data_IF_918633754293
#
_entry.id   IF_918633754293
#
_cell.length_a   1.000
_cell.length_b   1.000
_cell.length_c   1.000
_cell.angle_alpha   90.00
_cell.angle_beta   90.00
_cell.angle_gamma   90.00
#
_symmetry.space_group_name_H-M   'P 1'
#
loop_
_entity.id
_entity.type
_entity.pdbx_description
1 polymer ?
#
# COMPACT_ATOMS: atom_id res chain seq x y z
N UNK A 1 -15.17 -61.57 -71.41
CA UNK A 1 -15.92 -61.50 -70.41
C UNK A 1 -15.51 -62.01 -69.29
N UNK A 2 -14.81 -62.76 -68.93
CA UNK A 2 -13.86 -63.00 -68.09
C UNK A 2 -13.39 -62.10 -67.17
N UNK A 3 -12.14 -62.09 -68.76
CA UNK A 3 -10.91 -61.06 -68.66
C UNK A 3 -11.63 -59.77 -68.43
N UNK A 4 -12.16 -59.48 -68.70
CA UNK A 4 -12.55 -57.91 -68.48
C UNK A 4 -12.63 -57.96 -67.00
N UNK A 5 -13.56 -58.25 -66.35
CA UNK A 5 -14.56 -58.77 -65.19
C UNK A 5 -13.29 -58.66 -63.93
N UNK A 6 -12.44 -59.72 -64.15
CA UNK A 6 -10.94 -59.58 -63.29
C UNK A 6 -9.95 -58.45 -63.49
N UNK A 7 -9.90 -57.85 -64.61
CA UNK A 7 -9.04 -56.62 -64.65
C UNK A 7 -10.13 -55.41 -63.72
N UNK A 8 -11.43 -55.02 -63.91
CA UNK A 8 -12.26 -54.46 -63.63
C UNK A 8 -11.92 -54.53 -61.71
N UNK A 9 -12.44 -55.81 -61.42
CA UNK A 9 -12.05 -56.23 -59.80
C UNK A 9 -10.93 -55.82 -59.54
N UNK A 10 -9.87 -56.12 -59.76
CA UNK A 10 -8.40 -55.88 -59.77
C UNK A 10 -8.37 -53.71 -59.90
N UNK A 11 -8.74 -53.54 -60.62
CA UNK A 11 -8.39 -51.90 -60.69
C UNK A 11 -9.66 -51.30 -59.30
N UNK A 12 -10.55 -51.72 -59.06
CA UNK A 12 -10.99 -51.53 -57.90
C UNK A 12 -10.74 -51.92 -56.50
N UNK A 13 -9.78 -52.86 -56.23
CA UNK A 13 -9.21 -53.42 -55.76
C UNK A 13 -7.87 -52.21 -55.48
N UNK A 14 -7.35 -51.84 -55.98
CA UNK A 14 -6.40 -50.97 -56.17
C UNK A 14 -6.73 -49.27 -55.95
N UNK A 15 -8.31 -48.81 -56.00
CA UNK A 15 -8.95 -47.42 -55.76
C UNK A 15 -9.02 -47.96 -54.12
N UNK A 16 -10.10 -48.95 -53.71
CA UNK A 16 -9.46 -49.05 -52.42
C UNK A 16 -8.39 -48.93 -51.52
N UNK A 17 -7.54 -49.94 -51.96
CA UNK A 17 -6.39 -49.77 -51.30
C UNK A 17 -5.76 -48.46 -51.33
N UNK A 18 -5.60 -47.37 -52.49
CA UNK A 18 -5.21 -46.51 -52.35
C UNK A 18 -6.01 -45.69 -51.36
N UNK A 19 -7.54 -45.40 -51.20
CA UNK A 19 -8.30 -44.71 -50.33
C UNK A 19 -7.78 -45.24 -49.20
N UNK A 20 -7.35 -46.21 -48.75
CA UNK A 20 -6.86 -46.46 -47.11
C UNK A 20 -6.22 -45.85 -47.19
N UNK A 21 -5.13 -46.24 -48.12
CA UNK A 21 -3.70 -45.23 -47.46
C UNK A 21 -3.98 -43.41 -47.52
N UNK A 22 -4.40 -43.39 -48.16
CA UNK A 22 -4.61 -41.64 -47.79
C UNK A 22 -5.34 -41.47 -47.22
N UNK A 23 -6.25 -42.06 -46.55
CA UNK A 23 -7.27 -41.67 -45.24
C UNK A 23 -6.43 -42.43 -43.53
N UNK A 24 -5.64 -43.30 -43.86
CA UNK A 24 -4.30 -43.32 -43.21
C UNK A 24 -3.50 -42.42 -42.77
N UNK A 25 -2.53 -41.79 -43.77
CA UNK A 25 -2.21 -40.52 -44.04
C UNK A 25 -2.64 -39.25 -43.52
N UNK A 26 -3.82 -39.45 -44.08
CA UNK A 26 -4.36 -37.97 -43.22
C UNK A 26 -4.86 -37.97 -41.52
N UNK A 27 -5.09 -39.17 -41.00
CA UNK A 27 -5.05 -39.45 -39.94
C UNK A 27 -3.83 -39.38 -39.20
N UNK A 28 -2.56 -39.60 -39.99
CA UNK A 28 -1.23 -39.67 -39.19
C UNK A 28 -0.62 -37.89 -39.16
N UNK A 29 -1.71 -37.76 -40.06
CA UNK A 29 -1.06 -36.00 -40.32
C UNK A 29 -2.15 -35.02 -39.36
N UNK A 30 -2.92 -35.88 -39.23
CA UNK A 30 -4.19 -34.94 -38.02
C UNK A 30 -2.96 -35.21 -36.76
N UNK A 31 -2.95 -36.50 -36.49
CA UNK A 31 -2.20 -36.74 -34.83
C UNK A 31 -0.83 -35.77 -34.37
N UNK A 32 -0.48 -35.15 -35.74
CA UNK A 32 0.99 -34.75 -35.77
C UNK A 32 0.97 -33.27 -35.94
N UNK A 33 0.08 -32.34 -36.08
CA UNK A 33 -0.89 -31.08 -36.05
C UNK A 33 -0.36 -30.15 -35.06
N UNK A 34 0.98 -29.56 -35.32
CA UNK A 34 1.66 -28.42 -33.96
C UNK A 34 0.09 -28.05 -33.91
N UNK A 35 -0.28 -27.92 -31.94
CA UNK A 35 -0.79 -26.97 -31.10
C UNK A 35 0.30 -25.94 -30.24
N UNK A 36 0.08 -24.61 -30.62
CA UNK A 36 0.58 -23.77 -30.23
C UNK A 36 -0.40 -23.05 -28.85
N UNK A 37 -0.09 -23.29 -27.70
CA UNK A 37 -1.11 -22.46 -26.67
C UNK A 37 0.32 -21.22 -25.80
N UNK A 38 -0.53 -19.90 -25.63
CA UNK A 38 0.23 -19.31 -24.70
C UNK A 38 -0.99 -19.30 -23.21
N UNK A 39 -0.37 -19.08 -22.22
CA UNK A 39 -0.84 -19.14 -20.74
C UNK A 39 -1.43 -17.74 -20.30
N UNK A 40 -1.17 -16.92 -20.59
CA UNK A 40 -1.16 -15.29 -20.45
C UNK A 40 -1.48 -14.48 -21.82
N UNK A 41 -2.95 -13.77 -21.85
CA UNK A 41 -2.55 -12.77 -22.87
C UNK A 41 -2.14 -11.41 -22.18
N UNK A 42 -2.26 -11.50 -20.95
CA UNK A 42 -1.86 -10.20 -19.73
C UNK A 42 -0.80 -9.95 -19.36
N UNK A 43 0.03 -9.12 -19.30
CA UNK A 43 1.24 -9.22 -17.95
C UNK A 43 1.07 -8.00 -17.30
N UNK A 44 2.00 -8.14 -16.21
CA UNK A 44 1.69 -6.84 -15.08
C UNK A 44 2.90 -5.48 -16.07
N UNK A 45 2.53 -4.54 -15.55
CA UNK A 45 3.49 -3.49 -16.12
C UNK A 45 4.75 -3.12 -14.96
N UNK A 46 5.95 -3.15 -15.59
CA UNK A 46 7.17 -3.32 -14.82
C UNK A 46 7.39 -5.00 -13.67
N UNK A 47 6.42 -5.47 -13.96
CA UNK A 47 6.60 -6.94 -12.96
C UNK A 47 7.25 -8.04 -13.46
N UNK A 48 7.30 -8.88 -12.65
CA UNK A 48 8.12 -10.13 -13.22
C UNK A 48 7.17 -11.03 -13.57
N UNK A 49 6.03 -10.68 -13.94
CA UNK A 49 5.10 -11.42 -14.87
C UNK A 49 5.58 -11.97 -16.39
N UNK A 50 5.54 -13.59 -16.77
CA UNK A 50 6.02 -13.70 -18.15
C UNK A 50 5.30 -14.47 -18.29
N UNK A 51 4.81 -15.02 -19.83
CA UNK A 51 4.28 -15.85 -20.46
C UNK A 51 5.05 -17.15 -20.66
N UNK A 52 3.97 -18.11 -21.13
CA UNK A 52 4.33 -19.56 -21.48
C UNK A 52 4.11 -19.91 -22.77
N UNK A 53 4.51 -20.31 -23.78
CA UNK A 53 3.90 -20.91 -25.21
C UNK A 53 4.50 -21.97 -24.96
N UNK A 54 3.87 -23.07 -25.25
CA UNK A 54 3.56 -23.95 -25.28
C UNK A 54 3.40 -24.80 -26.55
N UNK A 55 4.52 -25.56 -27.10
CA UNK A 55 4.14 -25.96 -28.79
C UNK A 55 4.08 -27.70 -28.52
N UNK A 56 2.97 -28.37 -29.47
CA UNK A 56 2.72 -30.07 -28.57
C UNK A 56 1.77 -30.58 -29.55
N UNK A 57 1.63 -31.61 -29.64
CA UNK A 57 1.35 -32.76 -31.19
C UNK A 57 0.83 -33.77 -30.30
N UNK A 58 -0.47 -34.47 -30.66
CA UNK A 58 -0.91 -35.39 -30.18
C UNK A 58 -0.77 -36.71 -29.47
N UNK A 59 1.24 -36.40 -29.91
CA UNK A 59 1.87 -38.02 -29.69
C UNK A 59 2.78 -36.92 -28.76
N UNK A 60 3.52 -35.72 -28.79
CA UNK A 60 5.11 -35.02 -27.72
C UNK A 60 4.47 -33.96 -27.63
N UNK A 61 5.60 -33.26 -27.13
CA UNK A 61 5.94 -31.58 -26.86
C UNK A 61 7.29 -31.68 -28.57
N UNK A 62 6.76 -30.24 -29.03
CA UNK A 62 7.38 -29.97 -30.28
C UNK A 62 8.11 -28.74 -29.77
N UNK A 63 8.61 -28.27 -28.51
CA UNK A 63 8.96 -27.09 -28.42
C UNK A 63 10.48 -26.09 -28.64
N UNK A 64 11.03 -27.33 -29.15
CA UNK A 64 12.45 -27.79 -29.45
C UNK A 64 12.26 -27.06 -31.27
N UNK A 65 11.13 -27.23 -32.16
CA UNK A 65 11.00 -27.21 -33.47
C UNK A 65 9.89 -25.49 -33.67
N UNK A 66 10.02 -24.60 -32.30
CA UNK A 66 9.53 -22.84 -32.31
C UNK A 66 10.68 -21.91 -32.46
N UNK A 67 10.47 -21.02 -33.10
CA UNK A 67 11.07 -20.01 -32.74
C UNK A 67 9.98 -18.56 -31.84
N UNK A 68 10.35 -18.47 -30.66
CA UNK A 68 9.32 -17.06 -30.05
C UNK A 68 10.36 -15.91 -30.62
N UNK A 69 9.68 -14.74 -30.73
CA UNK A 69 10.36 -13.44 -31.21
C UNK A 69 8.94 -13.02 -31.16
N UNK A 70 9.54 -11.08 -29.71
CA UNK A 70 8.35 -10.41 -29.51
C UNK A 70 9.36 -9.13 -29.11
N UNK A 71 8.32 -8.30 -29.23
CA UNK A 71 8.86 -6.51 -28.63
C UNK A 71 8.38 -6.11 -27.53
N UNK A 72 7.63 -6.94 -26.74
CA UNK A 72 7.10 -6.56 -25.68
C UNK A 72 8.05 -5.94 -24.46
N UNK A 73 7.55 -4.48 -24.30
CA UNK A 73 7.94 -3.40 -23.60
C UNK A 73 7.24 -3.36 -22.23
N UNK A 74 7.69 -4.09 -21.08
CA UNK A 74 7.21 -4.02 -19.58
C UNK A 74 6.81 -2.56 -19.56
N UNK A 75 7.88 -1.83 -19.20
CA UNK A 75 7.02 -0.62 -18.53
C UNK A 75 6.65 0.66 -19.53
N UNK A 76 5.98 -0.04 -20.56
CA UNK A 76 4.58 0.81 -21.55
C UNK A 76 3.68 0.15 -21.55
N UNK A 77 2.55 0.96 -20.85
CA UNK A 77 1.29 0.09 -21.36
C UNK A 77 0.79 -0.36 -22.75
N UNK A 78 0.02 -1.17 -22.97
CA UNK A 78 -0.37 -1.17 -24.55
C UNK A 78 -0.61 -2.72 -24.76
N UNK A 79 -0.81 -2.71 -25.98
CA UNK A 79 -0.73 -4.09 -26.98
C UNK A 79 -0.03 -4.66 -27.89
N UNK A 80 1.00 -5.75 -27.62
CA UNK A 80 2.27 -6.12 -28.08
C UNK A 80 2.00 -7.74 -28.66
N UNK A 81 2.69 -8.01 -29.66
CA UNK A 81 2.43 -8.91 -30.72
C UNK A 81 3.12 -10.52 -30.28
N UNK A 82 3.56 -11.22 -29.84
CA UNK A 82 4.36 -12.75 -29.89
C UNK A 82 4.32 -13.20 -31.20
N UNK A 83 5.04 -13.51 -32.06
CA UNK A 83 5.01 -14.25 -32.81
C UNK A 83 6.03 -15.86 -32.66
N UNK A 84 5.38 -16.49 -32.76
CA UNK A 84 5.88 -18.12 -33.22
C UNK A 84 6.35 -18.79 -34.34
N UNK A 85 6.98 -19.15 -34.75
CA UNK A 85 7.45 -19.63 -36.04
C UNK A 85 7.76 -20.95 -35.81
N UNK A 86 7.15 -21.58 -36.67
CA UNK A 86 6.32 -23.31 -36.48
C UNK A 86 7.19 -23.98 -37.89
N UNK A 87 8.51 -24.81 -37.49
CA UNK A 87 9.23 -25.96 -37.91
C UNK A 87 9.27 -27.17 -37.66
N UNK A 88 8.02 -27.46 -37.95
CA UNK A 88 8.60 -29.39 -37.46
C UNK A 88 7.49 -30.21 -38.77
N UNK A 89 8.48 -31.08 -38.90
CA UNK A 89 8.11 -31.76 -40.35
C UNK A 89 7.94 -31.23 -41.25
N UNK A 90 6.62 -31.15 -41.96
CA UNK A 90 6.06 -30.56 -43.18
C UNK A 90 5.60 -29.09 -42.94
N UNK A 91 4.97 -29.14 -41.55
CA UNK A 91 4.45 -27.50 -41.15
C UNK A 91 5.59 -26.93 -40.76
N UNK A 92 5.09 -25.22 -41.57
CA UNK A 92 5.77 -24.41 -41.66
C UNK A 92 5.37 -22.87 -41.45
N UNK A 93 4.33 -22.37 -40.47
CA UNK A 93 3.85 -21.15 -40.05
C UNK A 93 4.00 -20.41 -39.34
N UNK A 94 2.98 -19.10 -39.05
CA UNK A 94 4.04 -18.37 -37.67
C UNK A 94 2.30 -18.53 -37.40
N UNK A 95 2.59 -18.28 -35.94
CA UNK A 95 1.22 -18.06 -35.34
C UNK A 95 1.53 -16.71 -34.27
N UNK A 96 0.53 -15.90 -34.21
CA UNK A 96 0.78 -14.29 -33.55
C UNK A 96 -0.37 -14.48 -32.29
N UNK A 97 0.27 -14.09 -31.26
CA UNK A 97 -0.95 -14.42 -30.07
C UNK A 97 -0.69 -12.79 -29.80
N UNK A 98 -1.68 -11.58 -29.44
CA UNK A 98 -2.01 -10.45 -28.47
C UNK A 98 -1.62 -10.89 -26.94
N UNK A 99 -0.72 -9.63 -26.42
CA UNK A 99 -0.45 -9.75 -25.24
C UNK A 99 -0.74 -8.47 -24.66
N UNK A 100 -1.07 -7.89 -24.09
CA UNK A 100 -1.60 -7.24 -23.43
C UNK A 100 -0.53 -6.26 -21.77
N UNK A 101 0.07 -5.35 -22.09
CA UNK A 101 0.76 -4.84 -20.62
C UNK A 101 0.25 -3.78 -20.08
N UNK A 102 -0.18 -4.07 -18.97
CA UNK A 102 -1.38 -3.14 -17.89
C UNK A 102 -0.93 -3.12 -16.45
N UNK A 103 -1.32 -1.99 -16.19
CA UNK A 103 -0.99 -2.06 -14.47
C UNK A 103 -1.91 -2.41 -13.74
N UNK A 104 -1.72 -3.39 -13.00
CA UNK A 104 -2.48 -3.87 -11.63
C UNK A 104 -2.55 -4.03 -10.39
N UNK A 105 -1.27 -2.65 -10.49
CA UNK A 105 -1.14 -2.67 -8.96
C UNK A 105 -1.82 -1.07 -8.58
N UNK A 106 -2.04 -0.89 -7.31
CA UNK A 106 -3.16 -0.19 -6.67
C UNK A 106 -2.34 0.93 -5.96
N UNK A 107 -2.88 1.93 -6.32
CA UNK A 107 -2.29 3.47 -5.90
C UNK A 107 -1.97 3.46 -4.08
N UNK A 108 -1.09 3.87 -3.42
CA UNK A 108 -0.75 4.12 -2.41
C UNK A 108 -0.86 5.06 -1.88
N UNK A 109 -1.87 5.29 -0.53
CA UNK A 109 -1.93 6.75 0.31
C UNK A 109 -1.55 6.16 1.35
N UNK A 110 -0.91 7.79 1.80
CA UNK A 110 -0.11 7.96 3.17
C UNK A 110 -0.31 8.85 3.66
N UNK A 111 -1.01 9.02 5.17
CA UNK A 111 -1.69 10.02 5.98
C UNK A 111 -0.30 10.44 6.23
N UNK A 112 -0.35 12.22 6.51
CA UNK A 112 0.51 13.31 7.17
C UNK A 112 0.04 12.84 8.43
N UNK A 113 0.90 13.16 9.70
CA UNK A 113 0.74 13.21 11.19
C UNK A 113 0.40 11.64 11.62
N UNK A 114 -0.93 11.77 12.70
CA UNK A 114 -1.25 10.52 13.58
C UNK A 114 -2.51 10.24 13.24
N UNK A 115 -2.73 8.80 13.25
CA UNK A 115 -3.99 7.79 13.30
C UNK A 115 -3.99 6.81 14.27
N UNK A 116 -4.62 7.05 15.08
CA UNK A 116 -5.82 7.65 15.66
C UNK A 116 -5.16 9.87 15.49
N UNK A 117 -5.72 10.69 14.90
CA UNK A 117 -5.81 11.97 15.07
C UNK A 117 -6.25 11.97 16.62
N UNK A 118 -5.94 13.24 17.67
CA UNK A 118 -7.14 13.30 18.81
C UNK A 118 -6.58 15.09 18.51
N UNK A 119 -8.02 14.98 18.90
CA UNK A 119 -8.45 17.18 19.03
C UNK A 119 -8.85 17.27 20.21
N UNK A 120 -8.95 18.30 20.43
CA UNK A 120 -9.19 19.03 21.49
C UNK A 120 -10.72 18.94 21.72
N UNK A 121 -12.02 18.76 22.59
CA UNK A 121 -12.82 18.62 23.06
C UNK A 121 -13.51 20.02 22.44
N UNK A 122 -14.41 19.99 21.77
CA UNK A 122 -15.03 21.26 21.14
C UNK A 122 -14.07 21.89 20.13
N UNK A 123 -13.56 21.60 19.33
CA UNK A 123 -12.70 22.66 18.08
C UNK A 123 -13.26 21.36 17.07
N UNK A 124 -12.89 22.19 16.37
CA UNK A 124 -12.91 21.19 14.60
C UNK A 124 -11.61 20.63 14.31
N UNK A 125 -11.63 19.63 13.95
CA UNK A 125 -10.82 19.03 12.86
C UNK A 125 -9.99 19.55 11.85
N UNK A 126 -8.68 20.16 12.11
CA UNK A 126 -7.79 20.29 10.81
C UNK A 126 -7.28 19.06 9.88
N UNK A 127 -7.26 18.96 8.81
CA UNK A 127 -6.25 18.10 7.95
C UNK A 127 -4.97 18.41 7.99
N UNK A 128 -4.58 17.05 8.42
CA UNK A 128 -2.62 17.00 9.35
C UNK A 128 -2.04 16.60 7.77
N UNK A 129 -2.62 16.49 6.38
CA UNK A 129 -2.38 16.13 4.99
C UNK A 129 -2.12 15.00 4.77
N UNK A 130 -2.07 14.14 3.43
CA UNK A 130 -2.01 13.08 3.02
C UNK A 130 -1.32 13.56 1.84
N UNK A 131 -0.35 12.35 0.92
CA UNK A 131 -0.20 11.91 -0.23
C UNK A 131 -0.33 10.93 -1.13
N UNK A 132 -0.34 10.84 -2.37
CA UNK A 132 -0.73 9.71 -3.00
C UNK A 132 -0.25 9.43 -4.27
N UNK A 133 0.49 8.02 -4.09
CA UNK A 133 1.37 7.60 -5.32
C UNK A 133 1.13 6.48 -6.12
N UNK A 134 1.39 6.13 -7.40
CA UNK A 134 1.08 5.16 -8.00
C UNK A 134 2.95 4.81 -9.00
N UNK A 135 2.70 3.48 -8.69
CA UNK A 135 4.14 3.37 -9.85
C UNK A 135 4.01 3.73 -10.99
N UNK A 136 2.99 3.44 -12.09
CA UNK A 136 2.52 4.02 -13.04
C UNK A 136 2.68 5.58 -13.33
N UNK A 137 1.32 5.65 -12.58
CA UNK A 137 1.20 7.42 -12.56
C UNK A 137 1.86 8.48 -12.13
N UNK A 138 2.49 7.79 -10.91
CA UNK A 138 3.36 8.61 -10.02
C UNK A 138 2.79 9.42 -9.13
N UNK A 139 2.98 10.84 -9.03
CA UNK A 139 1.94 11.77 -7.83
C UNK A 139 0.77 11.71 -8.30
N UNK A 140 -0.17 11.21 -7.46
CA UNK A 140 -1.31 11.54 -7.98
C UNK A 140 -2.46 12.04 -6.93
N UNK A 141 -1.78 12.70 -5.27
CA UNK A 141 -2.37 13.44 -4.07
C UNK A 141 -3.35 14.04 -5.24
N UNK A 142 -3.40 15.08 -6.16
CA UNK A 142 -4.40 15.53 -6.52
C UNK A 142 -5.71 15.07 -6.78
N UNK A 143 -5.44 13.53 -6.99
CA UNK A 143 -7.08 12.25 -7.13
C UNK A 143 -7.51 12.15 -6.48
N UNK A 144 -6.89 12.31 -4.85
CA UNK A 144 -7.54 11.88 -3.55
C UNK A 144 -9.24 12.78 -3.43
N UNK A 145 -10.06 11.79 -3.28
CA UNK A 145 -11.23 12.07 -2.77
C UNK A 145 -11.28 11.77 -1.56
N UNK A 146 -11.83 13.27 -0.58
CA UNK A 146 -12.17 12.82 0.74
C UNK A 146 -13.30 12.94 1.06
N UNK A 147 -13.82 12.44 2.18
CA UNK A 147 -15.06 11.82 2.25
C UNK A 147 -15.15 12.00 4.22
N UNK A 148 -15.86 12.91 4.70
CA UNK A 148 -16.07 12.91 6.06
C UNK A 148 -17.55 11.93 6.39
N UNK A 149 -17.31 11.25 7.64
CA UNK A 149 -17.94 10.35 7.93
C UNK A 149 -17.87 10.25 9.35
N UNK A 150 -18.90 10.96 9.79
CA UNK A 150 -18.77 11.31 11.65
C UNK A 150 -17.34 11.58 12.03
N UNK A 151 -16.72 10.87 12.57
CA UNK A 151 -15.11 10.72 13.43
C UNK A 151 -14.10 10.19 12.60
N UNK A 152 -14.55 10.11 10.77
CA UNK A 152 -13.82 9.36 10.25
C UNK A 152 -13.66 9.87 9.02
N UNK A 153 -12.24 10.38 8.70
CA UNK A 153 -12.21 10.98 7.35
C UNK A 153 -11.91 9.90 6.25
N UNK A 154 -12.46 9.63 5.81
CA UNK A 154 -12.02 8.73 4.41
C UNK A 154 -11.20 9.40 3.23
N UNK A 155 -10.01 8.69 2.51
CA UNK A 155 -9.04 9.26 1.54
C UNK A 155 -9.10 8.02 0.82
N UNK A 156 -9.86 8.05 -0.66
CA UNK A 156 -10.09 7.54 -1.95
C UNK A 156 -9.14 7.80 -3.13
N UNK A 157 -8.60 6.86 -3.86
CA UNK A 157 -7.30 6.93 -5.25
C UNK A 157 -8.05 6.49 -6.46
N UNK A 158 -8.10 6.77 -7.17
CA UNK A 158 -8.59 6.20 -8.11
C UNK A 158 -7.42 6.03 -9.27
N UNK A 159 -6.24 4.91 -9.83
CA UNK A 159 -5.18 5.63 -10.78
C UNK A 159 -6.11 5.89 -12.33
N UNK A 160 -4.64 5.89 -13.40
CA UNK A 160 -5.40 6.08 -14.68
C UNK A 160 -5.94 4.48 -15.02
N UNK A 161 -5.69 3.36 -14.90
CA UNK A 161 -5.35 2.29 -15.18
C UNK A 161 -6.89 1.51 -14.71
N UNK A 162 -7.42 2.12 -13.46
CA UNK A 162 -8.67 1.71 -13.18
C UNK A 162 -8.46 1.02 -11.53
N UNK A 163 -7.22 0.98 -10.82
CA UNK A 163 -6.76 0.04 -9.55
C UNK A 163 -7.39 1.25 -8.59
N UNK A 164 -7.76 0.78 -7.47
CA UNK A 164 -8.19 1.73 -6.72
C UNK A 164 -7.61 1.50 -5.07
N UNK A 165 -7.84 2.23 -4.54
CA UNK A 165 -7.05 2.37 -2.34
C UNK A 165 -8.23 2.94 -1.74
N UNK A 166 -8.45 2.56 -0.62
CA UNK A 166 -9.10 3.49 0.22
C UNK A 166 -8.40 3.45 1.83
N UNK A 167 -7.97 4.36 2.35
CA UNK A 167 -7.95 4.25 3.77
C UNK A 167 -8.39 5.39 4.88
N UNK A 168 -8.57 5.60 5.76
CA UNK A 168 -9.10 6.25 6.56
C UNK A 168 -8.29 6.48 7.80
N UNK A 169 -8.65 7.65 8.75
CA UNK A 169 -8.54 8.28 9.66
C UNK A 169 -9.04 8.03 10.83
N UNK A 170 -8.53 8.13 12.10
CA UNK A 170 -9.77 8.06 13.00
C UNK A 170 -9.70 9.76 14.01
N UNK A 171 -10.80 10.11 14.05
CA UNK A 171 -10.41 12.04 14.63
C UNK A 171 -11.29 11.01 15.80
N UNK A 172 -10.30 11.45 17.03
CA UNK A 172 -11.33 11.22 18.47
C UNK A 172 -10.67 12.90 19.22
N UNK A 173 -12.01 13.26 19.68
CA UNK A 173 -12.19 14.25 20.36
C UNK A 173 -12.09 14.37 21.77
N UNK A 174 -10.53 14.54 22.50
CA UNK A 174 -10.24 13.47 23.37
C UNK A 174 -8.93 14.37 23.98
N UNK A 175 -8.80 15.13 25.04
CA UNK A 175 -7.58 15.82 25.09
C UNK A 175 -6.73 14.64 26.01
N UNK A 176 -5.66 14.24 25.93
CA UNK A 176 -4.55 13.73 26.54
C UNK A 176 -3.01 13.98 26.82
N UNK A 177 -2.98 15.91 26.59
CA UNK A 177 -1.81 15.88 26.86
C UNK A 177 -1.92 16.45 28.17
N UNK A 178 -0.46 16.73 29.19
CA UNK A 178 -1.00 17.23 30.26
C UNK A 178 -0.09 18.32 29.80
N UNK A 179 -0.74 19.37 31.12
CA UNK A 179 -0.88 20.65 31.25
C UNK A 179 0.71 20.73 31.35
N UNK A 180 1.30 22.23 30.91
CA UNK A 180 2.87 22.55 30.78
C UNK A 180 2.73 23.49 32.39
N UNK A 181 3.88 23.25 33.38
CA UNK A 181 3.55 24.19 34.69
C UNK A 181 5.00 24.27 34.97
N UNK A 182 5.24 25.82 34.53
CA UNK A 182 6.57 26.33 34.61
C UNK A 182 6.68 27.07 35.76
N UNK A 183 7.76 27.17 36.61
CA UNK A 183 8.17 27.67 37.90
C UNK A 183 9.01 29.09 37.51
N UNK A 184 8.06 30.24 37.94
CA UNK A 184 9.07 31.48 37.63
C UNK A 184 10.41 31.83 38.66
N UNK A 185 11.47 32.32 38.27
CA UNK A 185 12.86 32.28 38.79
C UNK A 185 13.12 30.44 39.12
N UNK A 186 13.87 30.43 40.28
CA UNK A 186 14.83 29.30 40.68
C UNK A 186 13.83 28.19 41.40
N UNK A 187 14.09 27.02 40.70
CA UNK A 187 13.38 25.80 41.60
C UNK A 187 14.08 25.45 42.91
N UNK A 188 15.51 25.71 43.03
CA UNK A 188 16.39 25.82 44.63
C UNK A 188 16.42 27.04 44.91
N UNK A 189 16.15 27.65 45.90
CA UNK A 189 15.86 28.79 46.77
C UNK A 189 16.65 28.42 47.86
N UNK A 190 18.24 29.48 48.53
CA UNK A 190 18.28 29.30 49.93
C UNK A 190 18.34 31.04 49.87
N UNK A 191 18.10 30.74 51.64
CA UNK A 191 17.53 31.85 52.14
C UNK A 191 18.24 31.78 53.81
N UNK A 192 18.73 32.92 54.56
CA UNK A 192 18.78 33.06 56.16
C UNK A 192 17.87 33.29 56.32
N UNK A 193 18.19 32.02 57.44
CA UNK A 193 16.99 31.86 59.47
C UNK A 193 16.63 33.67 59.15
N UNK A 194 15.24 33.13 59.29
CA UNK A 194 14.65 34.92 59.76
C UNK A 194 13.80 35.74 58.65
N UNK A 195 14.94 35.35 57.76
CA UNK A 195 14.62 36.32 56.08
C UNK A 195 13.07 35.79 56.02
N UNK A 196 12.53 37.10 54.67
CA UNK A 196 11.07 36.67 54.02
C UNK A 196 11.16 35.84 53.30
N UNK A 197 10.26 34.80 52.97
CA UNK A 197 10.27 34.06 51.96
C UNK A 197 9.55 34.53 51.02
N UNK A 198 9.46 35.28 49.67
CA UNK A 198 8.66 35.75 48.63
C UNK A 198 8.60 34.72 47.83
N UNK A 199 7.34 34.63 47.45
CA UNK A 199 6.67 33.05 46.03
C UNK A 199 7.08 34.08 45.11
N UNK A 200 7.96 33.77 43.84
CA UNK A 200 8.20 34.51 42.64
C UNK A 200 7.31 34.35 41.69
N UNK A 201 6.64 33.27 41.93
CA UNK A 201 5.43 32.77 40.98
C UNK A 201 5.20 31.66 40.07
N UNK A 202 4.25 30.93 39.15
CA UNK A 202 4.27 30.37 38.48
C UNK A 202 3.44 30.63 37.40
N UNK A 203 3.52 29.46 35.95
CA UNK A 203 2.36 29.53 35.16
C UNK A 203 2.15 28.54 34.54
N UNK A 204 0.73 28.30 34.05
CA UNK A 204 0.58 26.96 33.83
C UNK A 204 -0.43 26.98 32.28
N UNK A 205 0.15 26.63 31.44
CA UNK A 205 -0.65 26.46 29.92
C UNK A 205 -0.94 25.25 29.56
N UNK A 206 -2.12 24.63 28.89
CA UNK A 206 -2.82 23.69 28.52
C UNK A 206 -3.09 23.86 27.20
N UNK A 207 -2.37 22.99 26.33
CA UNK A 207 -3.10 23.05 24.91
C UNK A 207 -4.46 23.20 24.72
N UNK A 208 -5.43 22.76 25.09
CA UNK A 208 -6.74 22.77 24.91
C UNK A 208 -7.03 23.36 25.78
N UNK A 209 -6.89 23.56 27.12
CA UNK A 209 -7.70 24.57 28.12
C UNK A 209 -6.94 26.23 28.32
N UNK A 210 -5.64 26.40 27.69
CA UNK A 210 -5.59 27.70 27.27
C UNK A 210 -4.71 27.69 28.47
N UNK A 211 -4.83 29.24 28.76
CA UNK A 211 -3.79 29.79 30.06
C UNK A 211 -5.36 29.21 31.53
N UNK A 212 -4.51 27.89 31.97
CA UNK A 212 -5.28 27.73 33.50
C UNK A 212 -4.20 27.88 34.74
N UNK A 213 -3.59 28.84 34.78
CA UNK A 213 -2.53 29.23 35.73
C UNK A 213 -3.32 29.46 37.33
N UNK A 214 -4.35 29.40 37.10
CA UNK A 214 -5.47 29.88 38.37
C UNK A 214 -5.65 29.16 38.87
N UNK A 215 -5.77 27.88 38.40
CA UNK A 215 -6.23 26.17 38.77
C UNK A 215 -4.99 25.51 39.60
N UNK A 216 -3.85 25.99 39.65
CA UNK A 216 -2.45 25.54 40.34
C UNK A 216 -3.03 25.63 41.71
N UNK A 217 -2.77 24.58 42.44
CA UNK A 217 -3.10 24.52 43.74
C UNK A 217 -1.51 24.09 44.66
N UNK A 218 -1.46 25.03 45.44
CA UNK A 218 0.06 25.03 46.14
C UNK A 218 -0.03 24.37 47.40
N UNK A 219 0.40 23.17 47.45
CA UNK A 219 0.76 22.94 49.23
C UNK A 219 2.34 23.08 49.33
N UNK A 220 2.52 22.96 50.96
CA UNK A 220 3.71 22.96 51.81
C UNK A 220 3.70 24.34 52.15
N UNK A 221 4.74 24.80 53.37
CA UNK A 221 4.88 25.89 53.80
C UNK A 221 6.23 26.00 54.38
N UNK A 222 6.94 27.22 54.44
CA UNK A 222 8.04 27.50 54.88
C UNK A 222 8.19 28.00 55.88
N UNK A 223 8.92 27.28 56.92
CA UNK A 223 9.18 27.75 58.38
C UNK A 223 10.87 28.83 58.03
N UNK A 224 10.59 29.84 58.30
CA UNK A 224 12.07 30.60 58.60
C UNK A 224 12.93 30.25 59.30
N UNK A 225 12.09 30.61 60.65
CA UNK A 225 12.89 30.58 61.62
C UNK A 225 13.49 29.48 62.34
N UNK A 226 13.47 28.28 61.26
CA UNK A 226 14.48 27.02 61.16
C UNK A 226 14.70 26.53 60.25
N UNK A 227 16.20 26.51 60.37
CA UNK A 227 17.09 25.46 59.83
C UNK A 227 16.26 24.53 59.30
N UNK A 228 16.75 24.38 57.59
CA UNK A 228 16.23 23.05 56.92
C UNK A 228 15.81 22.89 55.39
N UNK A 229 15.62 22.16 55.29
CA UNK A 229 14.90 22.47 53.53
C UNK A 229 13.60 22.22 53.81
N UNK A 230 12.61 23.17 53.09
CA UNK A 230 11.09 22.85 52.75
C UNK A 230 10.70 22.23 51.12
N UNK A 231 9.93 21.91 50.93
CA UNK A 231 9.53 22.00 49.69
C UNK A 231 7.84 22.58 49.49
N UNK A 232 7.86 23.29 48.36
CA UNK A 232 6.49 23.58 47.95
C UNK A 232 6.33 23.06 46.85
N UNK A 233 5.08 22.04 46.83
CA UNK A 233 4.38 21.41 45.16
C UNK A 233 3.41 22.41 44.52
N UNK A 234 3.33 22.42 43.70
CA UNK A 234 2.58 22.99 42.77
C UNK A 234 1.98 22.02 41.83
N UNK A 235 1.04 22.28 41.74
CA UNK A 235 0.17 20.93 40.72
C UNK A 235 -0.99 21.91 40.35
N UNK A 236 -1.09 21.49 39.11
CA UNK A 236 -2.43 21.64 38.12
C UNK A 236 -3.17 20.43 37.53
N UNK A 237 -3.99 20.73 37.47
CA UNK A 237 -5.31 19.59 36.68
C UNK A 237 -5.79 20.27 35.54
N UNK A 238 -6.03 19.93 34.14
CA UNK A 238 -6.89 20.12 33.10
C UNK A 238 -8.22 19.73 33.53
N UNK A 239 -9.05 20.28 32.69
CA UNK A 239 -10.51 20.08 32.59
C UNK A 239 -10.29 18.53 31.41
N UNK A 240 -9.78 18.14 31.66
CA UNK A 240 -10.18 16.59 30.85
C UNK A 240 -9.43 15.55 32.13
N UNK A 241 -8.65 16.14 32.67
CA UNK A 241 -8.20 15.31 34.13
C UNK A 241 -6.35 14.81 33.87
N UNK A 242 -6.06 15.37 33.28
CA UNK A 242 -4.42 15.23 33.08
C UNK A 242 -4.12 16.20 34.13
N UNK A 243 -2.53 15.83 34.44
CA UNK A 243 -2.50 16.58 35.66
C UNK A 243 -0.60 17.03 35.56
N UNK A 244 0.25 17.56 36.13
CA UNK A 244 1.04 18.39 36.19
C UNK A 244 1.91 18.56 37.17
N UNK A 245 2.49 18.16 38.63
CA UNK A 245 3.38 18.72 39.17
C UNK A 245 5.12 18.63 39.47
N UNK A 246 4.68 20.10 39.84
CA UNK A 246 6.30 20.57 40.15
C UNK A 246 6.68 20.96 41.50
N UNK A 247 8.03 20.97 42.17
CA UNK A 247 8.35 21.15 43.36
C UNK A 247 9.70 22.31 43.49
N UNK A 248 9.39 23.08 44.23
CA UNK A 248 10.56 24.22 44.54
C UNK A 248 11.00 24.19 45.73
N UNK A 249 12.09 24.13 46.18
CA UNK A 249 12.67 23.83 47.03
C UNK A 249 13.48 24.81 47.88
N UNK A 250 13.20 25.45 49.63
CA UNK A 250 13.60 26.29 49.83
C UNK A 250 14.50 25.82 50.96
N UNK A 251 16.15 25.77 51.11
CA UNK A 251 16.61 25.71 52.36
C UNK A 251 16.98 27.07 52.94
N UNK A 252 16.51 26.66 54.08
CA UNK A 252 17.17 27.95 55.22
C UNK A 252 18.31 27.19 55.91
N UNK A 253 19.24 28.50 55.84
CA UNK A 253 20.65 28.35 56.52
C UNK A 253 20.75 29.32 57.66
N UNK A 254 21.74 29.39 58.62
CA UNK A 254 21.91 30.27 59.50
C UNK A 254 22.51 31.07 59.02
#
# INVERSE_FOLDING_TARGET
>A
MKSDMEVDNMKFKKIIIISIVISVILLICSLLLPNINIDKDTIGYNGNDTYNIKAYNTIRDINKYIKISDNIDKKVLGNYQVTVKVRYLFYRYNKVFDIKVVDKVKPEVELKGNNPSYVCPNKDYDEEGYTASDDYDGDITNKVNIEKNGNFIIYSVKDSSGNKNKIRRSIIFEDKEEPSLTLIGDDNIVIYKNSKYIEKGYTAIDKCDGDITDKVIITGTVDTNRVGTYTINYKVVDNSGNETSVDRKITVRE
#
